data_IF_535568279611
#
_entry.id   IF_535568279611
#
_cell.length_a   1.000
_cell.length_b   1.000
_cell.length_c   1.000
_cell.angle_alpha   90.00
_cell.angle_beta   90.00
_cell.angle_gamma   90.00
#
_symmetry.space_group_name_H-M   'P 1'
#
loop_
_entity.id
_entity.type
_entity.pdbx_description
1 polymer ?
#
# COMPACT_ATOMS: atom_id res chain seq x y z
N UNK A 1 21.24 -49.70 -25.34
CA UNK A 1 19.10 -50.00 -25.09
C UNK A 1 19.34 -49.27 -23.77
N UNK A 2 20.42 -48.54 -22.96
CA UNK A 2 19.79 -48.36 -21.51
C UNK A 2 19.20 -46.68 -22.07
N UNK A 3 19.60 -45.82 -22.95
CA UNK A 3 19.36 -44.34 -23.07
C UNK A 3 18.32 -43.90 -23.66
N UNK A 4 17.36 -44.78 -24.07
CA UNK A 4 15.64 -44.43 -24.57
C UNK A 4 14.99 -44.98 -23.72
N UNK A 5 14.53 -45.46 -22.86
CA UNK A 5 13.93 -45.79 -21.47
C UNK A 5 13.91 -44.86 -20.65
N UNK A 6 15.07 -43.88 -20.10
CA UNK A 6 14.89 -43.08 -19.19
C UNK A 6 14.23 -41.87 -19.80
N UNK A 7 14.93 -41.52 -21.31
CA UNK A 7 13.75 -40.20 -22.05
C UNK A 7 12.61 -40.37 -21.76
N UNK A 8 11.89 -41.84 -21.54
CA UNK A 8 10.42 -41.81 -22.04
C UNK A 8 10.01 -41.37 -20.68
N UNK A 9 10.63 -42.19 -19.33
CA UNK A 9 10.27 -41.66 -18.03
C UNK A 9 10.00 -40.78 -17.87
N UNK A 10 11.11 -39.49 -18.21
CA UNK A 10 11.24 -38.25 -17.90
C UNK A 10 10.44 -37.35 -18.72
N UNK A 11 10.34 -37.68 -19.79
CA UNK A 11 9.03 -37.12 -20.70
C UNK A 11 7.62 -37.18 -20.02
N UNK A 12 7.49 -38.64 -19.39
CA UNK A 12 5.93 -39.47 -19.07
C UNK A 12 5.63 -38.37 -17.91
N UNK A 13 6.71 -38.06 -16.80
CA UNK A 13 6.71 -37.80 -15.67
C UNK A 13 6.39 -36.19 -15.43
N UNK A 14 7.12 -35.46 -16.81
CA UNK A 14 6.82 -33.72 -16.94
C UNK A 14 5.36 -34.10 -17.09
N UNK A 15 4.86 -34.50 -18.14
CA UNK A 15 3.54 -34.64 -18.39
C UNK A 15 2.31 -35.05 -17.11
N UNK A 16 2.58 -35.71 -16.81
CA UNK A 16 1.66 -35.91 -15.20
C UNK A 16 2.31 -34.64 -14.32
N UNK A 17 3.10 -34.03 -14.45
CA UNK A 17 3.18 -32.87 -13.56
C UNK A 17 2.17 -31.30 -14.17
N UNK A 18 2.01 -31.33 -15.77
CA UNK A 18 1.49 -30.45 -16.10
C UNK A 18 -0.17 -30.58 -16.19
N UNK A 19 -0.68 -32.06 -15.86
CA UNK A 19 -1.69 -32.49 -16.01
C UNK A 19 -2.59 -32.26 -14.51
N UNK A 20 -1.71 -31.42 -13.55
CA UNK A 20 -2.58 -31.84 -12.08
C UNK A 20 -2.78 -30.55 -11.42
N UNK A 21 -2.09 -29.49 -12.37
CA UNK A 21 -1.78 -27.63 -12.12
C UNK A 21 -3.38 -26.97 -12.75
N UNK A 22 -3.90 -27.41 -13.32
CA UNK A 22 -4.91 -26.85 -14.22
C UNK A 22 -6.20 -27.10 -13.16
N UNK A 23 -6.27 -26.74 -11.80
CA UNK A 23 -7.86 -26.35 -11.34
C UNK A 23 -8.71 -25.23 -12.26
N UNK A 24 -8.36 -25.66 -13.57
CA UNK A 24 -9.59 -24.63 -13.98
C UNK A 24 -10.83 -23.82 -12.73
N UNK A 25 -10.46 -22.76 -12.62
CA UNK A 25 -11.37 -21.81 -11.64
C UNK A 25 -12.55 -21.79 -13.00
N UNK A 26 -13.48 -22.49 -13.43
CA UNK A 26 -14.40 -21.89 -14.47
C UNK A 26 -14.71 -20.77 -13.65
N UNK A 27 -14.26 -19.53 -14.04
CA UNK A 27 -15.56 -18.62 -14.01
C UNK A 27 -15.98 -18.87 -14.93
N UNK A 28 -17.31 -18.26 -14.12
CA UNK A 28 -19.00 -18.69 -15.07
C UNK A 28 -18.48 -17.33 -16.32
N UNK A 29 -17.82 -17.62 -17.52
CA UNK A 29 -18.37 -16.93 -18.52
C UNK A 29 -19.50 -15.75 -17.92
N UNK A 30 -19.33 -14.30 -18.40
CA UNK A 30 -19.98 -12.79 -17.63
C UNK A 30 -20.90 -13.58 -18.58
N UNK A 31 -21.73 -13.30 -18.25
CA UNK A 31 -23.22 -13.17 -19.74
C UNK A 31 -23.02 -11.89 -20.23
N UNK A 32 -23.03 -11.81 -21.17
CA UNK A 32 -22.74 -10.94 -21.67
C UNK A 32 -24.16 -10.61 -22.79
N UNK A 33 -25.40 -9.32 -21.86
CA UNK A 33 -26.06 -9.03 -22.81
C UNK A 33 -25.84 -8.92 -24.46
N UNK A 34 -26.89 -9.34 -24.84
CA UNK A 34 -26.23 -9.22 -26.08
C UNK A 34 -26.23 -7.48 -26.58
N UNK A 35 -25.64 -7.37 -27.55
CA UNK A 35 -24.90 -5.88 -28.32
C UNK A 35 -26.00 -4.54 -28.18
N UNK A 36 -25.41 -3.99 -27.96
CA UNK A 36 -25.90 -2.85 -27.50
C UNK A 36 -26.55 -2.39 -28.73
N UNK A 37 -27.70 -1.07 -28.95
CA UNK A 37 -28.57 -1.03 -30.27
C UNK A 37 -27.80 0.64 -30.29
N UNK A 38 -27.48 1.37 -31.27
CA UNK A 38 -27.34 2.22 -31.63
C UNK A 38 -27.85 3.22 -30.90
N UNK A 39 -29.48 3.20 -30.74
CA UNK A 39 -29.97 3.86 -29.79
C UNK A 39 -29.70 3.66 -28.30
N UNK A 40 -29.14 2.94 -27.55
CA UNK A 40 -28.66 2.57 -26.90
C UNK A 40 -27.35 3.27 -26.36
N UNK A 41 -26.23 3.66 -27.11
CA UNK A 41 -25.04 4.42 -27.18
C UNK A 41 -25.29 5.51 -27.07
N UNK A 42 -26.09 6.17 -28.22
CA UNK A 42 -27.11 7.63 -28.08
C UNK A 42 -27.49 8.11 -26.58
N UNK A 43 -28.67 7.10 -26.61
CA UNK A 43 -29.20 7.31 -24.42
C UNK A 43 -28.04 7.04 -23.66
N UNK A 44 -27.08 6.63 -23.65
CA UNK A 44 -25.90 6.47 -22.60
C UNK A 44 -25.00 8.17 -22.49
N UNK A 45 -24.50 8.34 -23.63
CA UNK A 45 -24.17 9.56 -23.64
C UNK A 45 -24.66 10.73 -23.64
N UNK A 46 -26.16 10.93 -23.84
CA UNK A 46 -27.35 11.54 -23.08
C UNK A 46 -27.01 11.81 -21.78
N UNK A 47 -27.16 10.76 -21.21
CA UNK A 47 -27.30 10.23 -19.62
C UNK A 47 -25.83 11.00 -19.06
N UNK A 48 -24.62 10.45 -19.60
CA UNK A 48 -23.11 10.93 -19.50
C UNK A 48 -23.92 12.52 -19.33
N UNK A 49 -23.82 13.22 -20.33
CA UNK A 49 -23.79 15.04 -20.51
C UNK A 49 -24.46 15.21 -19.52
N UNK A 50 -25.87 14.88 -19.10
CA UNK A 50 -26.95 14.92 -18.09
C UNK A 50 -26.24 14.95 -17.01
N UNK A 51 -25.64 13.83 -15.99
CA UNK A 51 -24.86 13.91 -15.27
C UNK A 51 -23.47 14.75 -15.15
N UNK A 52 -22.99 14.72 -15.78
CA UNK A 52 -21.81 15.71 -15.48
C UNK A 52 -22.04 17.34 -15.78
N UNK A 53 -22.93 17.70 -16.70
CA UNK A 53 -24.06 18.92 -15.83
C UNK A 53 -24.36 19.12 -14.86
N UNK A 54 -24.89 18.04 -13.87
CA UNK A 54 -24.94 18.09 -12.65
C UNK A 54 -23.69 18.44 -11.67
N UNK A 55 -22.54 17.78 -11.86
CA UNK A 55 -21.37 18.00 -10.98
C UNK A 55 -21.08 19.37 -10.56
N UNK A 56 -21.35 19.53 -9.82
CA UNK A 56 -21.13 20.66 -8.82
C UNK A 56 -19.67 21.12 -7.73
N UNK A 57 -18.98 21.72 -7.81
CA UNK A 57 -17.87 22.06 -6.83
C UNK A 57 -18.77 22.08 -5.28
N UNK A 58 -18.18 21.25 -4.52
CA UNK A 58 -18.47 21.54 -3.07
C UNK A 58 -17.59 22.65 -2.69
N UNK A 59 -17.97 23.70 -2.14
CA UNK A 59 -17.35 25.07 -2.23
C UNK A 59 -16.99 25.07 -0.19
N UNK A 60 -17.60 23.81 0.42
CA UNK A 60 -17.75 23.92 1.91
C UNK A 60 -16.37 23.10 2.52
N UNK A 61 -15.58 23.83 3.59
CA UNK A 61 -14.68 23.04 4.32
C UNK A 61 -14.69 21.60 4.66
N UNK A 62 -13.84 21.01 4.46
CA UNK A 62 -14.34 19.26 4.72
C UNK A 62 -13.80 19.14 6.14
N UNK A 63 -14.62 18.47 6.88
CA UNK A 63 -13.89 18.14 8.18
C UNK A 63 -13.24 16.62 8.24
N UNK A 64 -13.26 15.89 7.40
CA UNK A 64 -12.64 14.68 7.33
C UNK A 64 -11.90 14.74 5.88
N UNK A 65 -10.44 14.10 5.40
CA UNK A 65 -9.93 13.66 4.39
C UNK A 65 -9.81 11.98 4.37
N UNK A 66 -9.59 11.50 3.25
CA UNK A 66 -9.88 10.05 3.17
C UNK A 66 -9.45 10.03 1.58
N UNK A 67 -8.02 9.84 1.93
CA UNK A 67 -6.65 9.65 0.34
C UNK A 67 -6.77 8.42 -0.24
N UNK A 68 -7.18 7.88 -1.12
CA UNK A 68 -7.09 6.52 -1.70
C UNK A 68 -5.81 6.67 -2.61
N UNK A 69 -4.81 5.32 -2.69
CA UNK A 69 -3.93 5.64 -3.38
C UNK A 69 -3.66 4.08 -4.15
N UNK A 70 -4.34 4.08 -5.87
CA UNK A 70 -3.75 2.89 -6.14
C UNK A 70 -2.33 2.54 -6.80
N UNK A 71 -1.20 2.06 -5.96
CA UNK A 71 0.00 1.90 -6.34
C UNK A 71 -0.15 1.12 -7.75
N UNK A 72 0.57 1.95 -8.29
CA UNK A 72 0.95 0.96 -9.77
C UNK A 72 -0.46 1.11 -10.76
N UNK A 73 -1.45 1.88 -10.27
CA UNK A 73 -2.87 1.39 -10.81
C UNK A 73 -2.61 2.54 -12.14
N UNK A 74 -2.60 2.21 -13.66
CA UNK A 74 -2.24 2.98 -14.43
C UNK A 74 -3.90 2.91 -15.14
N UNK A 75 -4.34 3.86 -16.48
CA UNK A 75 -5.06 3.85 -17.27
C UNK A 75 -6.21 2.07 -17.66
N UNK A 76 -4.87 1.24 -18.17
CA UNK A 76 -5.26 0.45 -18.03
C UNK A 76 -5.40 -0.58 -17.04
N UNK A 77 -5.42 -0.40 -16.07
CA UNK A 77 -5.80 -0.96 -14.80
C UNK A 77 -7.22 -0.57 -14.59
N UNK A 78 -7.38 0.48 -14.85
CA UNK A 78 -8.81 1.51 -14.30
C UNK A 78 -9.36 0.62 -15.45
N UNK A 79 -9.47 1.03 -16.64
CA UNK A 79 -10.55 0.21 -17.76
C UNK A 79 -10.43 -1.05 -17.31
N UNK A 80 -9.53 -2.05 -17.10
CA UNK A 80 -9.93 -3.04 -16.60
C UNK A 80 -10.65 -3.61 -15.43
N UNK A 81 -10.98 -2.87 -14.55
CA UNK A 81 -11.82 -3.30 -13.10
C UNK A 81 -13.12 -2.40 -13.67
N UNK A 82 -13.07 -1.47 -14.32
CA UNK A 82 -14.51 -1.29 -15.21
C UNK A 82 -14.87 -1.82 -15.67
N UNK A 83 -14.57 -2.62 -16.81
CA UNK A 83 -14.99 -3.71 -17.55
C UNK A 83 -15.40 -4.66 -16.76
N UNK A 84 -14.19 -5.14 -15.24
CA UNK A 84 -14.90 -6.15 -14.89
C UNK A 84 -16.30 -6.38 -14.22
N UNK A 85 -15.99 -5.09 -13.51
CA UNK A 85 -17.38 -4.65 -12.15
C UNK A 85 -18.69 -4.72 -12.90
N UNK A 86 -18.92 -3.99 -14.72
CA UNK A 86 -19.62 -4.37 -15.29
C UNK A 86 -20.01 -5.56 -15.72
N UNK A 87 -19.40 -6.79 -16.11
CA UNK A 87 -19.49 -8.15 -16.36
C UNK A 87 -20.14 -8.81 -14.98
N UNK A 88 -19.64 -8.68 -13.86
CA UNK A 88 -19.97 -9.05 -12.38
C UNK A 88 -21.16 -8.49 -11.95
N UNK A 89 -21.88 -7.58 -13.02
CA UNK A 89 -22.76 -7.28 -12.61
C UNK A 89 -24.06 -7.70 -14.05
N UNK A 90 -23.79 -8.06 -14.81
CA UNK A 90 -24.04 -9.30 -15.65
C UNK A 90 -24.66 -7.89 -17.12
N UNK A 91 -23.44 -6.82 -16.99
CA UNK A 91 -23.30 -5.99 -18.38
C UNK A 91 -22.04 -5.99 -19.14
N UNK A 92 -22.57 -5.85 -20.17
CA UNK A 92 -21.22 -5.36 -21.18
C UNK A 92 -19.81 -4.90 -20.50
N UNK A 93 -20.01 -4.18 -20.12
CA UNK A 93 -18.95 -3.73 -18.87
C UNK A 93 -18.30 -2.41 -19.77
N UNK A 94 -18.47 -1.67 -20.83
CA UNK A 94 -18.03 -0.36 -21.52
C UNK A 94 -17.94 0.33 -20.63
N UNK A 95 -19.56 1.19 -20.49
CA UNK A 95 -20.18 1.76 -20.16
C UNK A 95 -20.33 1.87 -18.66
N UNK A 96 -19.67 0.98 -17.71
CA UNK A 96 -19.80 0.59 -16.57
C UNK A 96 -19.05 2.27 -15.76
N UNK A 97 -19.32 2.27 -14.37
CA UNK A 97 -18.84 3.57 -14.41
C UNK A 97 -18.26 3.15 -12.64
N UNK A 98 -17.07 3.16 -12.35
CA UNK A 98 -16.31 2.64 -10.80
C UNK A 98 -17.00 4.09 -10.11
N UNK A 99 -16.99 3.89 -8.97
CA UNK A 99 -17.41 4.53 -7.43
C UNK A 99 -16.57 6.31 -7.99
N UNK A 100 -15.69 5.60 -8.06
CA UNK A 100 -14.75 7.04 -8.02
C UNK A 100 -14.49 7.87 -9.34
N UNK A 101 -15.09 7.42 -10.62
CA UNK A 101 -15.07 7.96 -11.91
C UNK A 101 -15.94 8.97 -11.94
N UNK A 102 -17.07 8.60 -10.95
CA UNK A 102 -17.94 10.09 -10.76
C UNK A 102 -17.77 11.37 -10.00
N UNK A 103 -16.58 11.27 -9.42
CA UNK A 103 -16.26 12.57 -8.96
C UNK A 103 -16.52 13.48 -9.63
N UNK A 104 -16.57 14.89 -9.35
CA UNK A 104 -16.46 16.06 -10.07
C UNK A 104 -14.84 16.74 -10.39
N UNK A 105 -14.19 15.84 -10.16
CA UNK A 105 -12.56 16.52 -10.37
C UNK A 105 -11.47 15.33 -11.41
N UNK A 106 -11.15 15.28 -11.98
CA UNK A 106 -10.13 14.45 -12.42
C UNK A 106 -8.85 15.29 -13.47
N UNK A 107 -7.89 14.95 -12.86
CA UNK A 107 -6.54 15.25 -13.79
C UNK A 107 -5.80 14.30 -13.71
N UNK A 108 -4.39 14.57 -14.64
CA UNK A 108 -3.28 13.37 -14.83
C UNK A 108 -2.49 14.30 -13.82
N UNK A 109 -1.57 13.11 -13.13
CA UNK A 109 -0.34 13.43 -12.42
C UNK A 109 0.94 12.94 -13.30
N UNK A 110 1.48 13.92 -12.91
CA UNK A 110 2.95 13.60 -13.18
C UNK A 110 3.84 12.69 -12.61
N UNK A 111 4.37 11.91 -12.60
CA UNK A 111 4.72 10.78 -11.48
C UNK A 111 6.24 10.55 -11.66
N UNK A 112 7.18 11.18 -11.90
CA UNK A 112 8.61 11.47 -12.60
C UNK A 112 8.85 11.86 -11.16
N UNK A 113 10.03 11.34 -10.66
CA UNK A 113 11.04 11.60 -9.42
C UNK A 113 11.95 12.78 -9.60
N UNK A 114 13.04 13.09 -8.69
CA UNK A 114 13.64 14.14 -9.34
C UNK A 114 14.89 13.74 -9.71
N UNK A 115 15.51 12.64 -10.04
CA UNK A 115 16.03 11.30 -11.14
C UNK A 115 15.94 10.58 -11.76
N UNK A 116 14.54 10.13 -12.18
CA UNK A 116 13.84 9.25 -13.01
C UNK A 116 12.82 10.11 -13.46
N UNK A 117 12.37 9.64 -14.96
CA UNK A 117 11.36 9.81 -15.79
C UNK A 117 10.18 9.07 -15.30
N UNK A 118 10.86 7.42 -15.06
CA UNK A 118 9.58 6.46 -14.96
C UNK A 118 10.16 6.34 -13.53
N UNK A 119 9.61 6.23 -12.42
CA UNK A 119 9.66 6.44 -10.92
C UNK A 119 9.09 5.31 -10.03
N UNK A 120 9.45 4.45 -9.32
CA UNK A 120 8.71 4.19 -8.10
C UNK A 120 7.88 4.80 -7.51
N UNK A 121 7.25 3.65 -6.58
CA UNK A 121 5.98 4.33 -5.56
C UNK A 121 6.47 5.10 -4.49
N UNK A 122 7.81 4.86 -4.08
CA UNK A 122 9.03 5.91 -2.81
C UNK A 122 8.94 7.21 -3.00
N UNK A 123 9.44 7.70 -4.13
CA UNK A 123 9.27 9.08 -4.00
C UNK A 123 8.07 9.52 -5.24
N UNK A 124 7.55 9.12 -5.90
CA UNK A 124 5.56 9.27 -6.07
C UNK A 124 4.98 9.86 -4.96
N UNK A 125 4.80 8.93 -3.89
CA UNK A 125 4.38 8.95 -2.62
C UNK A 125 5.14 10.21 -2.21
N UNK A 126 6.02 10.14 -1.73
CA UNK A 126 6.60 11.44 -1.30
C UNK A 126 6.14 12.37 -1.56
N UNK A 127 6.23 12.84 -3.13
CA UNK A 127 5.47 13.82 -3.49
C UNK A 127 4.41 14.28 -3.01
N UNK A 128 3.27 13.36 -3.10
CA UNK A 128 1.64 13.35 -3.22
C UNK A 128 1.70 13.89 -1.87
N UNK A 129 2.53 13.64 -0.61
CA UNK A 129 2.22 13.42 0.89
C UNK A 129 3.33 14.71 1.41
N UNK A 130 3.95 15.03 1.17
CA UNK A 130 4.89 16.48 1.25
C UNK A 130 5.11 17.34 0.17
N UNK A 131 4.49 17.19 -1.23
CA UNK A 131 4.81 18.02 -1.95
C UNK A 131 5.98 18.56 -2.84
N UNK A 132 7.09 17.68 -2.35
CA UNK A 132 8.44 17.22 -2.81
C UNK A 132 8.75 16.91 -3.45
N UNK A 133 9.47 16.46 -4.73
CA UNK A 133 10.20 15.41 -5.37
C UNK A 133 11.45 14.83 -4.18
N UNK A 134 11.46 13.45 -4.23
CA UNK A 134 12.58 12.93 -4.00
C UNK A 134 13.43 12.14 -4.77
N UNK A 135 14.42 11.76 -4.30
CA UNK A 135 15.34 10.61 -5.63
C UNK A 135 14.58 9.17 -5.42
N UNK A 136 14.97 8.66 -6.45
CA UNK A 136 14.33 7.10 -6.54
C UNK A 136 14.27 6.09 -5.05
N UNK A 137 13.31 5.25 -4.79
CA UNK A 137 13.87 4.81 -3.58
C UNK A 137 13.63 5.60 -2.29
N UNK A 138 13.53 6.26 -2.42
CA UNK A 138 13.32 7.51 -0.54
C UNK A 138 12.03 7.69 -0.64
N UNK A 139 11.97 7.96 1.21
CA UNK A 139 10.60 8.15 1.56
C UNK A 139 10.43 9.38 2.12
N UNK A 140 9.95 10.44 2.06
CA UNK A 140 9.77 11.65 2.63
C UNK A 140 10.82 12.09 3.38
N UNK A 141 12.46 12.11 2.42
CA UNK A 141 13.12 13.26 2.28
C UNK A 141 13.41 14.03 1.54
N UNK A 142 14.14 15.06 1.04
CA UNK A 142 14.31 15.88 0.53
C UNK A 142 15.58 15.01 -1.08
N UNK A 143 15.41 15.51 -1.96
CA UNK A 143 16.63 15.57 -3.31
C UNK A 143 17.85 15.46 -2.76
N UNK A 144 18.25 15.96 -1.96
CA UNK A 144 19.65 16.45 -1.08
C UNK A 144 20.36 15.09 -0.25
N UNK A 145 19.38 14.58 0.18
CA UNK A 145 19.58 13.06 0.73
C UNK A 145 20.07 12.24 -0.02
N UNK A 146 21.64 11.63 -0.11
CA UNK A 146 22.27 10.92 -0.96
C UNK A 146 21.73 9.52 -0.67
N UNK A 147 21.29 9.02 -2.24
CA UNK A 147 20.90 7.60 -1.57
C UNK A 147 21.91 6.59 -0.96
N UNK A 148 20.85 5.82 0.27
CA UNK A 148 22.01 4.86 1.50
C UNK A 148 22.32 5.31 2.19
N UNK A 149 22.08 6.80 2.16
CA UNK A 149 22.56 7.56 3.66
C UNK A 149 21.64 7.11 4.65
N UNK A 150 22.64 6.53 5.58
CA UNK A 150 22.28 5.58 7.30
C UNK A 150 22.68 6.61 8.49
N UNK A 151 23.11 8.12 7.87
CA UNK A 151 23.01 9.01 9.45
C UNK A 151 21.87 9.37 9.67
N UNK A 152 21.26 9.44 10.87
CA UNK A 152 20.22 9.52 11.12
C UNK A 152 19.75 11.28 11.17
N UNK A 153 21.21 11.82 11.41
CA UNK A 153 21.34 13.27 11.55
C UNK A 153 20.66 13.95 10.07
N UNK A 154 21.42 13.46 8.97
CA UNK A 154 21.72 14.10 7.63
C UNK A 154 19.91 13.41 7.32
N UNK A 155 19.47 12.35 7.67
CA UNK A 155 17.74 11.80 7.31
C UNK A 155 16.92 13.32 8.05
N UNK A 156 17.30 13.35 8.85
CA UNK A 156 16.60 14.49 10.00
C UNK A 156 16.87 15.70 9.17
N UNK A 157 17.61 16.08 8.94
CA UNK A 157 17.72 17.47 8.62
C UNK A 157 17.22 17.89 6.95
N UNK A 158 17.19 16.74 6.28
CA UNK A 158 16.53 16.52 5.21
C UNK A 158 14.86 16.18 4.98
N UNK A 159 14.42 15.94 6.43
CA UNK A 159 13.59 14.94 6.54
C UNK A 159 11.96 16.14 5.66
N UNK A 160 11.04 15.86 5.55
CA UNK A 160 10.05 16.59 4.58
C UNK A 160 8.70 16.36 5.30
N UNK A 161 8.16 17.43 6.33
CA UNK A 161 7.07 16.78 7.07
C UNK A 161 5.79 16.64 5.85
N UNK A 162 5.11 15.28 6.57
CA UNK A 162 4.38 14.45 5.83
C UNK A 162 2.66 15.25 5.95
N UNK A 163 1.97 14.80 5.19
CA UNK A 163 0.75 15.05 5.77
C UNK A 163 0.04 14.83 6.30
N UNK A 164 0.42 13.68 6.73
CA UNK A 164 -0.07 12.70 8.07
C UNK A 164 0.51 13.55 9.65
N UNK A 165 1.84 14.11 9.80
CA UNK A 165 2.32 14.90 10.72
C UNK A 165 2.01 16.01 10.64
N UNK A 166 1.13 16.73 9.49
CA UNK A 166 1.12 18.49 9.89
C UNK A 166 -0.86 18.05 9.96
N UNK A 167 -1.19 17.21 9.63
CA UNK A 167 -2.75 16.42 10.24
C UNK A 167 -2.60 16.50 11.45
N UNK A 168 -1.51 15.80 12.51
CA UNK A 168 -1.39 15.48 13.37
C UNK A 168 -0.80 16.88 13.91
N UNK A 169 -0.26 17.81 13.73
CA UNK A 169 0.24 18.82 14.07
C UNK A 169 -0.88 20.39 14.18
N UNK A 170 -2.00 19.60 13.38
CA UNK A 170 -3.47 20.70 13.42
C UNK A 170 -4.42 19.72 14.54
N UNK A 171 -4.08 18.91 15.33
CA UNK A 171 -4.93 18.29 16.18
C UNK A 171 -5.96 17.69 15.66
N UNK A 172 -5.89 16.88 14.49
CA UNK A 172 -6.69 16.00 13.61
C UNK A 172 -6.24 14.26 14.14
N UNK A 173 -7.10 13.49 14.31
CA UNK A 173 -7.18 12.39 14.35
C UNK A 173 -6.43 11.90 13.05
N UNK A 174 -5.21 10.80 12.27
CA UNK A 174 -5.13 9.97 11.53
C UNK A 174 -4.85 8.44 11.35
N UNK A 175 -4.86 8.26 10.53
CA UNK A 175 -4.79 6.59 10.27
C UNK A 175 -4.45 6.43 8.74
N UNK A 176 -3.51 5.11 8.34
CA UNK A 176 -2.94 4.63 7.52
C UNK A 176 -3.46 3.24 7.54
N UNK A 177 -4.10 2.44 5.91
CA UNK A 177 -4.48 1.38 5.84
C UNK A 177 -4.09 1.09 4.25
N UNK A 178 -3.52 0.16 4.15
CA UNK A 178 -2.86 -0.28 3.27
C UNK A 178 -2.84 -2.05 3.14
N UNK A 179 -3.37 -2.46 1.53
CA UNK A 179 -3.85 -4.43 1.56
C UNK A 179 -2.01 -4.35 1.32
N UNK A 180 -1.17 -3.55 1.23
CA UNK A 180 0.18 -3.66 0.97
C UNK A 180 1.17 -3.93 2.14
N UNK A 181 2.26 -4.19 2.57
CA UNK A 181 2.99 -4.22 4.22
C UNK A 181 3.01 -2.91 4.74
N UNK A 182 2.43 -2.74 6.07
CA UNK A 182 2.03 -1.28 6.23
C UNK A 182 4.08 -0.58 6.46
N UNK A 183 5.40 -1.83 6.28
CA UNK A 183 6.28 -0.92 5.86
C UNK A 183 6.47 -0.61 4.27
N UNK A 184 6.20 -0.79 3.14
CA UNK A 184 5.93 -0.35 2.04
C UNK A 184 5.70 0.61 1.63
N UNK A 185 6.48 1.09 0.59
CA UNK A 185 7.11 2.40 0.47
C UNK A 185 5.75 3.38 0.56
N UNK A 186 4.46 2.97 -0.27
CA UNK A 186 3.20 3.92 -0.21
C UNK A 186 2.61 4.29 0.56
N UNK A 187 2.23 3.55 2.43
CA UNK A 187 2.32 3.54 3.44
C UNK A 187 3.13 4.28 4.32
N UNK A 188 4.47 3.65 4.05
CA UNK A 188 5.42 4.15 5.35
C UNK A 188 5.99 5.91 4.45
N UNK A 189 5.59 6.28 3.35
CA UNK A 189 5.92 7.58 3.45
C UNK A 189 5.13 8.32 4.00
N UNK A 190 4.26 7.97 4.51
CA UNK A 190 3.24 9.20 5.19
C UNK A 190 3.66 8.98 6.32
N UNK A 191 4.57 8.27 7.29
CA UNK A 191 5.00 7.92 8.69
C UNK A 191 6.49 8.17 8.95
N UNK A 192 7.62 7.92 7.39
CA UNK A 192 9.04 7.85 7.87
C UNK A 192 9.56 8.32 6.75
N UNK A 193 10.95 8.61 7.55
CA UNK A 193 12.02 9.19 6.36
C UNK A 193 12.76 8.50 6.21
N UNK A 194 13.49 8.05 5.32
CA UNK A 194 14.54 7.26 5.45
C UNK A 194 15.09 7.45 3.47
N UNK A 195 16.70 7.20 3.20
CA UNK A 195 16.94 7.61 1.93
C UNK A 195 16.76 5.97 1.30
N UNK A 196 16.00 4.89 2.06
CA UNK A 196 16.07 3.72 1.43
C UNK A 196 15.09 3.11 1.65
N UNK A 197 13.50 2.34 0.79
CA UNK A 197 12.41 1.79 0.83
C UNK A 197 12.67 0.54 1.60
N UNK A 198 13.47 -0.22 1.29
CA UNK A 198 14.14 -1.10 1.52
C UNK A 198 14.30 -1.75 2.97
N UNK A 199 14.52 -0.23 3.90
CA UNK A 199 14.88 -0.72 5.27
C UNK A 199 13.68 -0.94 6.43
N UNK A 200 12.96 -1.91 5.84
CA UNK A 200 11.71 -1.92 6.75
C UNK A 200 11.25 -2.54 7.98
N UNK A 201 12.69 -3.73 8.29
CA UNK A 201 13.28 -3.50 9.72
C UNK A 201 14.35 -3.27 9.52
N UNK A 202 15.29 -3.74 11.04
CA UNK A 202 16.54 -3.17 11.13
C UNK A 202 17.65 -4.33 10.56
N UNK A 203 16.83 -5.82 10.53
CA UNK A 203 17.77 -6.66 9.44
C UNK A 203 18.38 -6.30 8.12
N UNK A 204 17.03 -5.21 7.49
CA UNK A 204 17.22 -4.25 6.00
C UNK A 204 18.48 -3.48 6.00
N UNK A 205 18.91 -2.80 7.00
CA UNK A 205 20.28 -1.67 7.13
C UNK A 205 21.46 -2.64 7.08
N UNK A 206 21.95 -2.12 5.77
CA UNK A 206 23.55 -2.75 5.85
C UNK A 206 24.46 -2.30 6.73
N UNK A 207 25.20 -3.67 7.26
CA UNK A 207 26.33 -3.65 8.36
C UNK A 207 26.90 -2.08 7.94
N UNK A 208 27.10 -1.74 6.75
CA UNK A 208 28.31 -0.38 6.12
C UNK A 208 28.02 0.57 7.17
N UNK A 209 26.32 0.52 7.91
CA UNK A 209 26.03 1.94 8.51
C UNK A 209 26.54 2.29 9.63
N UNK A 210 27.29 0.76 10.12
CA UNK A 210 27.34 1.00 11.89
C UNK A 210 25.84 0.50 12.46
N UNK A 211 26.29 0.76 13.92
CA UNK A 211 24.98 0.73 14.80
C UNK A 211 24.88 1.84 15.73
N UNK A 212 25.47 2.86 15.54
CA UNK A 212 25.21 4.36 16.35
C UNK A 212 25.26 5.81 15.38
N UNK A 213 23.93 6.47 15.70
CA UNK A 213 23.84 7.57 14.89
C UNK A 213 22.86 7.22 13.37
N UNK A 214 22.79 5.81 13.49
CA UNK A 214 21.95 5.10 12.15
C UNK A 214 20.67 5.44 12.15
N UNK A 215 19.84 5.42 10.95
CA UNK A 215 18.64 6.30 10.47
C UNK A 215 17.54 5.09 10.82
N UNK A 216 16.51 4.99 11.56
CA UNK A 216 15.92 4.00 11.90
C UNK A 216 15.05 3.16 11.06
N UNK A 217 15.11 1.65 10.94
CA UNK A 217 14.48 0.90 9.99
C UNK A 217 12.65 1.49 10.29
N UNK A 218 11.87 1.60 8.65
CA UNK A 218 10.57 1.86 8.78
C UNK A 218 9.36 1.67 10.25
N UNK A 219 9.45 0.06 10.32
CA UNK A 219 8.89 -0.41 11.60
C UNK A 219 9.25 0.34 12.55
N UNK A 220 10.49 0.03 13.07
CA UNK A 220 10.73 1.08 14.01
C UNK A 220 10.22 2.36 14.18
N UNK A 221 10.21 2.92 12.87
CA UNK A 221 9.27 4.48 12.56
C UNK A 221 8.33 4.36 13.22
N UNK A 222 7.34 3.44 12.88
CA UNK A 222 6.04 3.84 12.87
C UNK A 222 5.21 3.60 14.65
N UNK A 223 6.86 2.63 15.63
CA UNK A 223 6.25 2.83 16.80
C UNK A 223 6.86 4.07 17.70
N UNK A 224 7.98 4.60 16.98
CA UNK A 224 8.88 5.46 17.72
C UNK A 224 8.58 6.81 17.06
N UNK A 225 7.02 7.23 16.37
CA UNK A 225 6.97 8.55 16.03
C UNK A 225 6.71 9.61 17.20
N UNK A 226 6.81 10.61 16.76
CA UNK A 226 6.72 12.34 17.16
C UNK A 226 5.62 11.94 18.13
N UNK A 227 5.37 12.24 19.69
CA UNK A 227 4.49 12.53 20.51
C UNK A 227 3.00 13.00 19.89
N UNK A 228 2.88 14.33 19.38
CA UNK A 228 1.93 14.64 18.29
C UNK A 228 1.65 13.64 17.37
N UNK A 229 2.17 12.97 16.92
CA UNK A 229 2.07 11.72 15.49
C UNK A 229 1.39 10.64 16.38
N UNK A 230 2.26 10.40 17.17
CA UNK A 230 1.19 9.07 18.52
C UNK A 230 0.01 8.73 19.05
N UNK A 231 -0.22 10.21 19.51
CA UNK A 231 -1.50 11.26 19.71
C UNK A 231 -2.76 10.86 18.64
N UNK A 232 -2.35 10.99 17.74
CA UNK A 232 -2.66 11.41 16.25
C UNK A 232 -3.30 10.52 15.43
N UNK A 233 -2.16 9.64 15.47
CA UNK A 233 -2.30 8.08 14.61
C UNK A 233 -3.28 6.95 15.39
N UNK A 234 -4.63 7.13 15.23
CA UNK A 234 -5.40 6.11 15.78
C UNK A 234 -5.19 4.28 15.17
N UNK A 235 -5.11 4.42 13.76
CA UNK A 235 -5.09 3.25 13.00
C UNK A 235 -4.04 2.72 12.14
N UNK A 236 -3.24 2.09 12.18
CA UNK A 236 -2.31 1.29 11.45
C UNK A 236 -2.46 0.00 10.71
N UNK A 237 -3.24 -0.22 9.77
CA UNK A 237 -3.81 -1.61 9.32
C UNK A 237 -2.80 -1.92 8.00
N UNK A 238 -2.50 -3.05 7.69
CA UNK A 238 -1.55 -3.54 6.46
C UNK A 238 -0.86 -5.03 6.67
N UNK A 239 -0.37 -5.31 5.69
CA UNK A 239 0.60 -6.60 6.07
C UNK A 239 2.00 -6.24 6.24
N UNK A 240 3.00 -7.40 6.40
CA UNK A 240 4.37 -7.41 7.26
C UNK A 240 4.55 -7.51 8.24
N UNK A 241 4.26 -7.97 9.20
CA UNK A 241 3.84 -8.62 10.22
C UNK A 241 5.28 -8.79 10.91
N UNK A 242 5.91 -9.93 9.99
CA UNK A 242 7.33 -10.20 10.21
C UNK A 242 8.12 -9.07 10.41
N UNK A 243 8.01 -7.89 9.79
CA UNK A 243 8.93 -6.98 9.92
C UNK A 243 8.95 -6.42 11.44
N UNK A 244 8.10 -6.62 12.27
CA UNK A 244 7.85 -6.22 13.73
C UNK A 244 7.71 -6.89 14.60
N UNK A 245 8.69 -8.59 13.99
CA UNK A 245 8.75 -9.41 15.10
C UNK A 245 10.47 -9.73 15.05
N UNK A 246 10.79 -10.20 16.20
CA UNK A 246 12.04 -10.58 16.03
C UNK A 246 12.31 -12.18 15.73
N UNK A 247 13.76 -12.97 15.19
CA UNK A 247 13.90 -13.37 14.63
C UNK A 247 13.48 -15.05 15.49
N UNK A 248 13.95 -14.65 16.58
CA UNK A 248 13.57 -16.02 17.84
C UNK A 248 11.81 -15.93 17.79
N UNK A 249 11.32 -15.09 16.73
CA UNK A 249 9.83 -15.62 17.24
C UNK A 249 9.41 -16.55 15.92
N UNK A 250 7.91 -17.21 16.13
CA UNK A 250 7.64 -17.84 14.26
C UNK A 250 6.21 -16.95 14.68
N UNK A 251 5.81 -16.74 13.38
CA UNK A 251 4.40 -16.22 12.93
C UNK A 251 3.53 -17.29 13.57
N UNK A 252 2.49 -15.97 14.10
CA UNK A 252 1.32 -16.73 14.90
C UNK A 252 0.56 -17.81 13.75
N UNK A 253 0.50 -16.93 12.62
CA UNK A 253 -0.59 -17.63 11.12
C UNK A 253 0.82 -18.92 10.19
N UNK A 254 1.83 -18.54 10.63
CA UNK A 254 2.55 -19.47 9.75
C UNK A 254 3.74 -19.95 10.56
N UNK A 255 3.32 -21.27 11.35
CA UNK A 255 4.10 -21.38 11.39
C UNK A 255 5.74 -21.96 11.31
N UNK A 256 5.80 -21.64 10.22
CA UNK A 256 7.34 -21.81 9.57
C UNK A 256 8.00 -20.46 9.32
N UNK A 257 7.29 -19.71 9.39
CA UNK A 257 8.04 -18.11 9.14
C UNK A 257 7.98 -17.93 10.55
N UNK A 258 9.63 -16.89 10.36
CA UNK A 258 10.60 -15.95 11.32
C UNK A 258 10.01 -14.29 11.03
N UNK A 259 9.85 -14.31 12.28
CA UNK A 259 10.08 -12.43 12.36
C UNK A 259 11.92 -12.31 11.99
N UNK A 260 11.91 -10.69 11.36
CA UNK A 260 12.84 -10.66 10.71
C UNK A 260 13.68 -9.80 11.14
N UNK A 261 13.53 -9.27 12.86
CA UNK A 261 14.36 -8.53 13.37
C UNK A 261 15.41 -9.16 14.30
N UNK A 262 16.89 -8.14 14.09
CA UNK A 262 18.16 -8.92 14.45
C UNK A 262 18.12 -7.87 15.75
N UNK A 263 17.56 -6.84 16.10
CA UNK A 263 17.40 -6.23 17.34
C UNK A 263 16.67 -7.12 18.87
N UNK A 264 16.17 -8.40 18.51
CA UNK A 264 15.17 -8.97 19.61
C UNK A 264 14.18 -8.09 19.97
N UNK A 265 13.22 -6.75 19.24
CA UNK A 265 12.33 -5.92 19.85
C UNK A 265 11.09 -6.59 19.35
N UNK A 266 10.03 -6.79 20.34
CA UNK A 266 8.89 -7.12 19.53
C UNK A 266 7.91 -5.83 19.35
N UNK A 267 7.98 -5.45 18.48
CA UNK A 267 7.26 -3.62 17.94
C UNK A 267 5.77 -3.78 17.86
N UNK A 268 5.23 -5.08 17.77
CA UNK A 268 3.87 -5.14 17.91
C UNK A 268 3.34 -5.46 19.49
N UNK A 269 3.73 -5.69 20.46
CA UNK A 269 4.06 -6.12 21.64
C UNK A 269 4.26 -4.59 22.32
N UNK A 270 4.96 -3.71 21.96
CA UNK A 270 5.84 -2.19 21.97
C UNK A 270 4.84 -1.41 21.57
N UNK A 271 3.86 -1.81 20.37
CA UNK A 271 2.53 -0.81 19.70
C UNK A 271 1.57 -0.83 20.95
N UNK A 272 1.17 -2.03 21.77
CA UNK A 272 0.06 -2.06 22.56
C UNK A 272 0.93 -1.10 23.82
N UNK A 273 2.24 -1.64 24.75
CA UNK A 273 2.48 -1.16 25.64
C UNK A 273 2.95 -0.07 25.49
N UNK A 274 2.93 0.95 24.58
CA UNK A 274 3.60 2.29 24.68
C UNK A 274 2.05 3.04 24.48
N UNK A 275 1.31 2.76 23.36
CA UNK A 275 -0.07 3.48 23.60
C UNK A 275 -1.52 3.30 24.73
N UNK A 276 -1.21 2.02 25.49
CA UNK A 276 -1.86 2.34 26.46
C UNK A 276 -2.84 0.58 26.58
N UNK A 277 -3.54 0.75 27.70
CA UNK A 277 -5.19 0.10 27.66
C UNK A 277 -5.91 -0.11 26.62
N UNK A 278 -6.40 0.99 25.78
CA UNK A 278 -7.18 1.48 24.57
C UNK A 278 -6.33 0.99 23.59
N UNK A 279 -5.77 0.79 23.23
CA UNK A 279 -4.62 -0.35 22.40
C UNK A 279 -4.76 -1.13 22.08
N UNK A 280 -4.85 -2.11 20.40
CA UNK A 280 -5.21 -3.29 20.09
C UNK A 280 -3.97 -3.45 19.15
N UNK A 281 -3.64 -4.79 19.29
CA UNK A 281 -2.91 -5.56 17.97
C UNK A 281 -3.85 -6.54 17.59
N UNK A 282 -4.01 -7.11 16.37
CA UNK A 282 -4.93 -7.61 15.35
C UNK A 282 -4.36 -8.69 14.77
N UNK A 283 -4.00 -9.32 14.33
CA UNK A 283 -3.15 -10.38 13.59
C UNK A 283 -4.22 -11.77 12.87
N UNK A 284 -5.73 -11.33 13.14
CA UNK A 284 -6.50 -11.98 12.37
C UNK A 284 -7.83 -11.27 12.56
N UNK A 285 -9.06 -11.46 12.07
CA UNK A 285 -10.07 -11.06 11.56
C UNK A 285 -10.97 -11.35 13.13
N UNK A 286 -10.82 -12.51 13.56
CA UNK A 286 -11.48 -12.13 15.25
C UNK A 286 -10.93 -11.16 15.75
N UNK A 287 -10.10 -10.81 16.19
CA UNK A 287 -9.28 -10.43 16.85
C UNK A 287 -9.73 -8.56 16.26
N UNK A 288 -9.68 -8.44 14.64
CA UNK A 288 -10.33 -7.63 14.96
C UNK A 288 -11.65 -7.00 14.44
N UNK A 289 -12.11 -8.02 14.61
CA UNK A 289 -13.96 -7.56 14.84
C UNK A 289 -14.15 -7.63 16.33
N UNK A 290 -13.37 -8.30 16.90
CA UNK A 290 -13.21 -7.58 18.74
C UNK A 290 -13.32 -6.36 19.08
N UNK A 291 -12.20 -5.82 18.41
CA UNK A 291 -11.38 -4.45 19.16
C UNK A 291 -13.16 -2.83 18.61
N UNK A 292 -13.71 -2.76 19.63
CA UNK A 292 -14.77 -1.62 19.72
C UNK A 292 -14.04 -0.64 19.46
N UNK A 293 -14.39 0.32 18.04
CA UNK A 293 -13.83 1.30 18.23
C UNK A 293 -14.44 2.66 18.89
N UNK A 294 -15.33 2.32 19.63
CA UNK A 294 -15.78 3.13 20.82
C UNK A 294 -14.79 2.71 21.35
N UNK A 295 -13.98 2.50 21.94
CA UNK A 295 -13.32 1.91 23.49
C UNK A 295 -11.94 1.63 22.75
N UNK A 296 -11.11 1.58 21.93
CA UNK A 296 -10.25 1.43 21.35
C UNK A 296 -9.82 2.34 20.38
N UNK A 297 -8.40 2.91 21.22
CA UNK A 297 -7.85 4.47 20.32
C UNK A 297 -6.58 4.14 19.54
#
# INVERSE_FOLDING_TARGET
MSNNIQRKVIASALTAIFALGALQVSAAEPVVQGPESVQDWYNNGQRFIHDAKRLHAEHRHAKNVILFVGDGMGISTLTAARILEGQLNAKPGEENRLSFEKFPYVALSKTYSWDQQTSDSAPTMTAMITGYKAREGQLSVNHLTPRGECSAAVIAANSLPTLLEQAAAAGKATGVVSTARITHATPAATYAHTAVRDWEADSNIPASCGTTGVVKDIARQLIEVSPVVKNSLKVALGGGRTYFMPKTSFDPEYATTKGRRNDGRDLTAEWVSTRGAKSAYAWNKAQFDAADPATTD
#
